data_IF_173871270043
#
_entry.id   IF_173871270043
#
_cell.length_a   1.000
_cell.length_b   1.000
_cell.length_c   1.000
_cell.angle_alpha   90.00
_cell.angle_beta   90.00
_cell.angle_gamma   90.00
#
_symmetry.space_group_name_H-M   'P 1'
#
loop_
_entity.id
_entity.type
_entity.pdbx_description
1 polymer ?
#
# COMPACT_ATOMS: atom_id res chain seq x y z
N UNK A 1 -10.50 -13.19 4.71
CA UNK A 1 -8.95 -13.94 4.13
C UNK A 1 -9.21 -13.40 2.95
N UNK A 2 -7.72 -13.10 2.57
CA UNK A 2 -7.19 -13.09 1.26
C UNK A 2 -5.87 -14.12 0.95
N UNK A 3 -6.30 -14.64 -0.48
CA UNK A 3 -5.37 -15.74 -0.86
C UNK A 3 -4.81 -15.11 -2.29
N UNK A 4 -3.14 -15.94 -2.46
CA UNK A 4 -2.54 -15.77 -3.94
C UNK A 4 -1.84 -17.21 -3.97
N UNK A 5 -1.76 -16.94 -5.65
CA UNK A 5 -1.00 -18.12 -6.03
C UNK A 5 0.08 -18.32 -6.85
N UNK A 6 1.32 -18.61 -6.15
CA UNK A 6 2.19 -18.90 -6.53
C UNK A 6 2.59 -20.64 -7.83
N UNK A 7 2.56 -20.22 -8.63
CA UNK A 7 2.78 -21.85 -9.70
C UNK A 7 3.89 -22.49 -9.56
N UNK A 8 5.19 -21.72 -8.81
CA UNK A 8 6.12 -22.81 -8.26
C UNK A 8 6.63 -22.10 -6.95
N UNK A 9 7.22 -23.48 -6.38
CA UNK A 9 7.41 -23.04 -5.32
C UNK A 9 9.18 -21.88 -5.15
N UNK A 10 9.72 -22.03 -6.49
CA UNK A 10 11.35 -21.53 -6.75
C UNK A 10 10.80 -19.48 -6.97
N UNK A 11 9.30 -19.65 -6.69
CA UNK A 11 8.61 -18.21 -6.91
C UNK A 11 8.56 -17.79 -5.41
N UNK A 12 9.06 -18.05 -4.30
CA UNK A 12 8.71 -17.81 -3.09
C UNK A 12 9.85 -17.21 -2.30
N UNK A 13 9.69 -16.16 -2.56
CA UNK A 13 11.18 -15.22 -1.78
C UNK A 13 11.00 -15.65 -0.18
N UNK A 14 12.22 -16.34 0.09
CA UNK A 14 12.58 -16.68 1.40
C UNK A 14 12.90 -15.58 2.81
N UNK A 15 13.60 -14.73 2.22
CA UNK A 15 13.90 -13.68 2.82
C UNK A 15 12.86 -12.89 2.77
N UNK A 16 11.95 -12.51 1.99
CA UNK A 16 10.91 -11.41 2.01
C UNK A 16 9.65 -12.38 3.32
N UNK A 17 9.53 -13.39 3.10
CA UNK A 17 8.83 -14.60 3.93
C UNK A 17 8.80 -14.25 5.52
N UNK A 18 10.54 -14.29 5.60
CA UNK A 18 10.89 -14.49 7.19
C UNK A 18 10.53 -13.03 7.69
N UNK A 19 10.83 -11.69 6.74
CA UNK A 19 10.58 -10.45 7.36
C UNK A 19 8.95 -9.88 7.26
N UNK A 20 8.46 -10.77 6.54
CA UNK A 20 6.67 -10.36 7.28
C UNK A 20 6.06 -11.50 8.07
N UNK A 21 7.20 -12.48 9.03
CA UNK A 21 6.78 -12.72 9.84
C UNK A 21 6.67 -11.69 11.31
N UNK A 22 7.41 -10.85 11.04
CA UNK A 22 7.14 -9.59 11.95
C UNK A 22 6.66 -8.54 11.45
N UNK A 23 5.31 -8.83 10.00
CA UNK A 23 4.96 -7.47 9.23
C UNK A 23 4.39 -6.33 9.87
N UNK A 24 3.51 -7.14 11.03
CA UNK A 24 2.57 -5.82 11.78
C UNK A 24 3.56 -4.80 11.92
N UNK A 25 4.67 -4.86 12.52
CA UNK A 25 5.27 -3.61 13.11
C UNK A 25 5.83 -2.79 11.91
N UNK A 26 5.81 -3.36 10.52
CA UNK A 26 5.86 -2.63 9.32
C UNK A 26 4.85 -2.39 8.67
N UNK A 27 3.59 -2.16 9.40
CA UNK A 27 2.10 -1.81 8.47
C UNK A 27 2.09 -2.78 7.54
N UNK A 28 2.53 -4.21 7.38
CA UNK A 28 2.16 -5.47 6.69
C UNK A 28 1.40 -6.43 7.00
N UNK A 29 0.51 -7.21 6.41
CA UNK A 29 -0.28 -8.09 7.18
C UNK A 29 0.73 -9.46 6.67
N UNK A 30 1.27 -10.01 8.12
CA UNK A 30 1.67 -11.68 7.95
C UNK A 30 1.21 -12.62 6.94
N UNK A 31 2.61 -13.01 6.74
CA UNK A 31 1.78 -13.97 5.50
C UNK A 31 2.21 -15.26 5.91
N UNK A 32 1.25 -16.28 5.77
CA UNK A 32 1.59 -17.95 5.60
C UNK A 32 1.32 -18.32 4.49
N UNK A 33 1.50 -19.51 4.30
CA UNK A 33 1.49 -20.43 2.97
C UNK A 33 1.63 -21.89 3.34
N UNK A 34 0.68 -22.55 1.69
CA UNK A 34 0.59 -23.60 2.09
C UNK A 34 0.93 -24.86 0.49
N UNK A 35 2.00 -25.35 0.89
CA UNK A 35 2.22 -25.91 -0.19
C UNK A 35 1.44 -27.40 -1.12
N UNK A 36 1.68 -27.21 -2.52
CA UNK A 36 -0.22 -28.19 -3.01
C UNK A 36 1.02 -28.63 -4.22
N UNK A 37 1.15 -29.46 -4.84
CA UNK A 37 1.54 -30.18 -5.97
C UNK A 37 2.41 -29.33 -6.91
N UNK A 38 3.53 -28.80 -5.92
CA UNK A 38 4.66 -27.68 -5.99
C UNK A 38 4.07 -26.07 -6.76
N UNK A 39 2.98 -26.22 -6.43
CA UNK A 39 2.24 -24.72 -5.80
C UNK A 39 2.62 -23.94 -4.92
N UNK A 40 2.19 -23.06 -4.49
CA UNK A 40 2.49 -22.00 -3.46
C UNK A 40 1.12 -21.45 -3.07
N UNK A 41 0.02 -21.76 -2.19
CA UNK A 41 -1.13 -20.53 -1.86
C UNK A 41 -0.37 -20.00 -0.65
N UNK A 42 -0.24 -18.46 -0.72
CA UNK A 42 -0.15 -17.13 0.18
C UNK A 42 -1.58 -16.70 0.69
N UNK A 43 -1.38 -16.89 2.15
CA UNK A 43 -2.51 -16.66 2.38
C UNK A 43 -2.31 -15.54 3.84
N UNK A 44 -3.16 -14.45 3.91
CA UNK A 44 -3.68 -13.78 4.51
C UNK A 44 -4.72 -13.66 5.70
N UNK A 45 -4.51 -14.13 6.93
CA UNK A 45 -5.56 -13.56 7.88
C UNK A 45 -5.73 -12.11 8.27
N UNK A 46 -7.25 -11.37 7.68
CA UNK A 46 -7.61 -10.21 7.45
C UNK A 46 -8.69 -9.70 8.65
N UNK A 47 -9.10 -11.41 9.23
CA UNK A 47 -10.51 -10.98 10.24
C UNK A 47 -10.68 -10.17 10.90
N UNK A 48 -9.22 -9.36 11.36
CA UNK A 48 -8.82 -8.42 12.78
C UNK A 48 -9.33 -7.03 11.78
N UNK A 49 -9.13 -6.97 10.91
CA UNK A 49 -9.04 -5.67 10.40
C UNK A 49 -10.13 -5.10 9.28
N UNK A 50 -10.41 -4.35 8.85
CA UNK A 50 -11.66 -3.57 7.99
C UNK A 50 -10.74 -2.86 6.45
N UNK A 51 -11.62 -3.60 5.76
CA UNK A 51 -10.78 -3.05 4.34
C UNK A 51 -10.86 -1.21 4.36
N UNK A 52 -9.99 -0.73 3.30
CA UNK A 52 -9.74 0.20 3.37
C UNK A 52 -11.37 0.77 2.23
N UNK A 53 -10.94 0.25 1.25
CA UNK A 53 -12.03 0.35 0.20
C UNK A 53 -13.64 0.30 0.48
N UNK A 54 -14.12 -0.70 1.60
CA UNK A 54 -15.23 -0.68 2.14
C UNK A 54 -15.70 0.27 2.65
N UNK A 55 -14.83 0.92 3.57
CA UNK A 55 -15.11 2.13 4.66
C UNK A 55 -14.93 3.49 3.38
N UNK A 56 -14.48 3.75 2.77
CA UNK A 56 -13.88 4.86 2.20
C UNK A 56 -14.78 5.77 2.21
N UNK A 57 -16.06 5.18 1.42
CA UNK A 57 -17.47 5.50 1.02
C UNK A 57 -18.10 6.72 2.24
N UNK A 58 -17.91 5.88 3.62
CA UNK A 58 -18.36 5.95 4.76
C UNK A 58 -17.36 7.53 5.78
N UNK A 59 -16.11 7.76 5.27
CA UNK A 59 -14.96 8.49 6.12
C UNK A 59 -14.91 10.21 5.30
N UNK A 60 -14.66 10.78 6.19
CA UNK A 60 -14.48 12.14 5.85
C UNK A 60 -13.59 12.40 5.17
N UNK A 61 -13.08 13.38 4.50
CA UNK A 61 -11.82 13.81 3.78
C UNK A 61 -10.61 13.99 5.13
N UNK A 62 -10.79 14.00 6.00
CA UNK A 62 -10.19 14.10 7.08
C UNK A 62 -9.26 13.08 7.48
N UNK A 63 -10.12 11.69 7.51
CA UNK A 63 -10.04 10.81 7.98
C UNK A 63 -9.04 9.89 6.66
N UNK A 64 -9.67 10.38 5.29
CA UNK A 64 -8.74 9.79 4.18
C UNK A 64 -7.71 9.92 4.29
N UNK A 65 -7.45 11.52 4.27
CA UNK A 65 -6.15 12.55 4.43
C UNK A 65 -5.65 11.25 5.56
N UNK A 66 -5.51 11.40 6.90
CA UNK A 66 -5.01 10.51 7.60
C UNK A 66 -4.62 9.13 7.05
N UNK A 67 -5.22 8.34 6.58
CA UNK A 67 -4.85 7.33 6.06
C UNK A 67 -3.64 7.11 5.06
N UNK A 68 -4.47 8.22 3.91
CA UNK A 68 -3.08 7.80 3.23
C UNK A 68 -1.95 8.86 3.67
N UNK A 69 -1.38 9.62 4.44
CA UNK A 69 -0.88 9.97 5.31
C UNK A 69 0.29 8.93 5.89
N UNK A 70 -0.71 8.08 6.27
CA UNK A 70 -0.04 6.90 7.06
C UNK A 70 0.15 5.93 6.22
N UNK A 71 -0.08 5.63 4.74
CA UNK A 71 0.13 5.01 4.03
C UNK A 71 1.71 5.24 3.26
N UNK A 72 1.87 6.67 2.97
CA UNK A 72 3.25 7.32 2.52
C UNK A 72 4.12 7.28 3.29
N UNK A 73 4.13 7.09 5.19
CA UNK A 73 4.75 6.93 6.21
C UNK A 73 5.23 5.51 5.94
N UNK A 74 4.35 4.46 6.11
CA UNK A 74 5.12 2.78 5.63
C UNK A 74 5.90 3.24 4.22
N UNK A 75 5.12 3.45 3.57
CA UNK A 75 6.03 3.55 2.19
C UNK A 75 7.66 4.05 2.43
N UNK A 76 7.55 4.70 2.96
CA UNK A 76 8.89 5.58 3.87
C UNK A 76 9.80 4.82 4.16
N UNK A 77 8.75 4.14 5.47
CA UNK A 77 9.65 3.13 5.91
C UNK A 77 10.37 1.82 5.24
N UNK A 78 9.84 1.17 4.65
CA UNK A 78 9.64 0.34 4.00
C UNK A 78 10.95 0.30 2.45
N UNK A 79 10.85 1.49 1.74
CA UNK A 79 12.02 2.22 0.83
C UNK A 79 13.30 2.01 1.42
N UNK A 80 14.01 1.40 0.40
CA UNK A 80 15.20 1.20 1.16
C UNK A 80 15.57 -0.43 1.67
N UNK A 81 14.45 -0.76 2.08
CA UNK A 81 14.65 -2.70 3.02
C UNK A 81 14.91 -3.13 1.84
N UNK A 82 15.92 -4.12 1.81
CA UNK A 82 16.13 -4.90 0.94
C UNK A 82 15.58 -6.73 1.27
N UNK A 83 14.73 -6.95 2.31
CA UNK A 83 14.04 -7.96 2.48
C UNK A 83 12.87 -7.79 1.88
N UNK A 84 12.49 -6.88 1.37
CA UNK A 84 10.79 -6.70 0.65
C UNK A 84 11.24 -5.80 -0.70
N UNK A 85 10.66 -6.06 -1.60
CA UNK A 85 10.19 -4.96 -2.39
C UNK A 85 8.82 -4.16 -2.51
N UNK A 86 9.00 -3.19 -2.66
CA UNK A 86 7.73 -2.64 -3.05
C UNK A 86 6.74 -2.73 -4.50
N UNK A 87 7.69 -3.37 -5.28
CA UNK A 87 6.74 -4.11 -6.20
C UNK A 87 5.96 -5.24 -6.14
N UNK A 88 6.18 -5.40 -5.30
CA UNK A 88 5.40 -6.85 -4.60
C UNK A 88 4.29 -6.58 -3.98
N UNK A 89 4.19 -5.39 -3.17
CA UNK A 89 3.21 -4.81 -2.73
C UNK A 89 1.40 -5.14 -3.50
N UNK A 90 0.64 -5.33 -2.98
CA UNK A 90 -0.65 -5.56 -3.82
C UNK A 90 -1.33 -4.17 -3.41
N UNK A 91 -1.14 -3.38 -4.66
CA UNK A 91 -1.81 -1.82 -5.08
C UNK A 91 -3.12 -2.03 -5.48
N UNK A 92 -4.17 -1.88 -4.33
CA UNK A 92 -5.33 -1.71 -4.42
C UNK A 92 -6.28 -1.23 -3.37
N UNK A 93 -7.32 -0.48 -3.55
CA UNK A 93 -7.91 0.30 -2.48
C UNK A 93 -8.65 -1.26 -1.09
N UNK A 94 -8.85 -2.38 -1.88
CA UNK A 94 -9.48 -3.33 -0.64
C UNK A 94 -8.14 -4.44 -1.22
N UNK A 95 -7.01 -4.12 -0.84
CA UNK A 95 -6.01 -4.23 -0.26
C UNK A 95 -4.71 -3.83 0.89
N UNK A 96 -5.61 -2.57 0.82
CA UNK A 96 -5.16 -2.21 2.16
C UNK A 96 -6.48 -1.99 3.63
N UNK A 97 -5.64 -2.39 4.24
CA UNK A 97 -6.63 -2.50 5.31
C UNK A 97 -5.90 -1.74 6.76
N UNK A 98 -7.21 -1.68 8.05
CA UNK A 98 -7.35 -0.30 8.77
C UNK A 98 -7.70 -1.66 10.34
N UNK A 99 -6.94 -1.41 11.21
CA UNK A 99 -6.72 -1.64 12.54
C UNK A 99 -8.01 -1.89 13.24
N UNK A 100 -8.55 -1.79 14.25
CA UNK A 100 -9.38 -0.80 15.05
C UNK A 100 -8.79 0.27 15.77
N UNK A 101 -7.70 1.04 15.30
CA UNK A 101 -6.95 2.16 15.89
C UNK A 101 -6.67 2.62 15.03
N UNK A 102 -6.84 2.56 13.58
CA UNK A 102 -6.88 3.65 12.58
C UNK A 102 -5.44 3.01 11.77
N UNK A 103 -4.30 2.18 12.61
CA UNK A 103 -3.58 2.09 11.48
C UNK A 103 -3.33 1.11 10.25
N UNK A 104 -2.65 1.90 9.12
CA UNK A 104 -2.79 1.42 8.04
C UNK A 104 -1.82 0.07 7.45
N UNK A 105 -2.53 -0.84 7.16
CA UNK A 105 -1.55 -2.19 6.94
C UNK A 105 -1.77 -2.61 5.23
N UNK A 106 -0.44 -2.91 4.69
CA UNK A 106 -0.44 -3.62 3.31
C UNK A 106 -0.12 -5.19 2.84
N UNK A 107 -0.61 -5.74 1.80
CA UNK A 107 0.10 -7.12 1.73
C UNK A 107 0.52 -6.66 1.02
N UNK A 108 1.85 -7.30 0.92
CA UNK A 108 3.52 -7.74 0.16
C UNK A 108 3.32 -9.45 -0.14
N UNK A 109 3.54 -9.72 -1.20
CA UNK A 109 3.89 -11.23 -1.55
C UNK A 109 5.19 -11.29 -1.63
N UNK A 110 5.70 -12.37 -0.73
CA UNK A 110 6.76 -12.78 -0.60
C UNK A 110 7.61 -13.33 -1.99
N UNK A 111 7.64 -12.69 -3.02
CA UNK A 111 7.74 -13.28 -4.22
C UNK A 111 8.86 -12.87 -4.52
N UNK A 112 9.81 -13.89 -5.75
CA UNK A 112 10.99 -13.73 -6.20
C UNK A 112 10.62 -12.82 -7.44
N UNK A 113 11.12 -11.74 -7.41
CA UNK A 113 10.91 -10.57 -8.83
C UNK A 113 11.73 -10.69 -10.28
N UNK A 114 11.20 -10.37 -10.96
CA UNK A 114 11.59 -11.20 -12.51
C UNK A 114 12.72 -10.06 -12.53
N UNK A 115 14.14 -10.16 -13.27
CA UNK A 115 15.42 -9.48 -13.34
C UNK A 115 14.59 -7.93 -13.76
N UNK A 116 13.51 -8.20 -15.08
CA UNK A 116 13.47 -6.84 -16.05
C UNK A 116 12.15 -5.97 -14.79
N UNK A 117 11.87 -6.43 -13.59
CA UNK A 117 10.96 -5.97 -12.56
C UNK A 117 11.74 -5.35 -11.18
N UNK A 118 12.98 -5.59 -11.28
CA UNK A 118 13.74 -4.92 -10.11
C UNK A 118 14.04 -3.46 -10.32
N UNK A 119 14.06 -2.82 -11.37
CA UNK A 119 14.13 -1.06 -12.01
C UNK A 119 13.05 -0.55 -12.02
N UNK A 120 11.63 -1.12 -12.16
CA UNK A 120 10.84 -0.97 -13.14
C UNK A 120 10.05 0.29 -12.68
N UNK A 121 10.29 0.54 -10.74
CA UNK A 121 9.82 1.77 -10.03
C UNK A 121 8.31 2.14 -10.96
N UNK A 122 7.87 0.84 -10.84
CA UNK A 122 6.09 0.62 -11.38
C UNK A 122 5.82 1.34 -10.04
N UNK A 123 5.32 0.81 -8.70
CA UNK A 123 5.15 1.04 -7.31
C UNK A 123 4.65 1.95 -7.14
N UNK A 124 5.56 3.39 -7.48
CA UNK A 124 5.59 4.72 -7.63
C UNK A 124 4.20 5.02 -8.57
N UNK A 125 3.87 4.78 -9.33
CA UNK A 125 2.45 5.02 -10.42
C UNK A 125 1.58 4.21 -9.95
N UNK A 126 1.37 3.18 -8.80
CA UNK A 126 0.57 2.78 -8.28
C UNK A 126 0.73 3.36 -6.71
N UNK A 127 1.46 3.89 -6.52
CA UNK A 127 1.27 4.77 -4.72
C UNK A 127 0.09 6.25 -5.68
N UNK A 128 0.76 6.90 -6.42
CA UNK A 128 0.07 8.20 -6.80
C UNK A 128 -1.28 7.23 -7.30
N UNK A 129 -1.85 6.15 -8.05
CA UNK A 129 -3.32 6.08 -8.55
C UNK A 129 -4.15 5.63 -7.29
N UNK A 130 -3.62 4.64 -6.32
CA UNK A 130 -4.25 4.70 -5.02
C UNK A 130 -4.82 6.05 -4.19
N UNK A 131 -3.48 6.89 -4.03
CA UNK A 131 -4.16 8.70 -3.31
C UNK A 131 -5.02 8.79 -4.01
N UNK A 132 -5.30 9.24 -5.66
CA UNK A 132 -5.81 9.23 -6.33
C UNK A 132 -7.45 9.03 -6.10
N UNK A 133 -7.52 7.39 -6.51
CA UNK A 133 -8.96 6.62 -6.07
C UNK A 133 -9.34 6.95 -4.43
N UNK A 134 -8.62 7.00 -3.43
CA UNK A 134 -9.09 7.31 -2.35
C UNK A 134 -10.22 8.50 -2.16
N UNK A 135 -9.44 9.86 -3.05
CA UNK A 135 -10.27 10.75 -3.19
C UNK A 135 -11.33 11.10 -4.13
N UNK A 136 -11.50 9.83 -5.01
CA UNK A 136 -12.35 10.06 -6.23
C UNK A 136 -14.11 10.69 -6.37
N UNK A 137 -14.32 10.12 -4.84
CA UNK A 137 -15.36 10.10 -4.75
C UNK A 137 -15.86 11.07 -3.08
N UNK A 138 -15.00 11.82 -2.78
CA UNK A 138 -14.78 12.87 -1.18
C UNK A 138 -14.70 14.03 -1.88
N UNK A 139 -15.82 14.75 -0.68
CA UNK A 139 -16.39 16.22 -1.43
C UNK A 139 -15.11 16.64 -0.85
N UNK A 140 -14.28 17.49 -2.18
CA UNK A 140 -13.41 17.96 -1.45
C UNK A 140 -12.22 17.61 -2.16
N UNK A 141 -12.31 15.95 -2.48
CA UNK A 141 -11.34 15.03 -2.67
C UNK A 141 -10.11 15.60 -4.24
N UNK A 142 -11.19 16.26 -5.18
CA UNK A 142 -10.69 16.75 -6.73
C UNK A 142 -9.69 17.87 -6.13
N UNK A 143 -9.51 19.01 -5.42
CA UNK A 143 -8.64 19.71 -5.20
C UNK A 143 -7.79 19.37 -4.70
N UNK A 144 -7.24 18.12 -3.95
CA UNK A 144 -5.91 17.34 -3.38
C UNK A 144 -5.49 16.67 -4.70
N UNK A 145 -6.25 16.17 -5.38
CA UNK A 145 -5.77 14.92 -6.55
C UNK A 145 -5.04 16.41 -7.38
N UNK A 146 -5.55 17.36 -7.15
CA UNK A 146 -4.54 18.57 -8.06
C UNK A 146 -3.46 18.81 -7.38
N UNK A 147 -3.42 18.69 -6.06
CA UNK A 147 -1.84 19.01 -5.96
C UNK A 147 -1.29 17.93 -5.87
N UNK A 148 -1.46 16.55 -5.43
CA UNK A 148 -0.97 15.61 -5.95
C UNK A 148 -0.66 15.72 -7.65
N UNK A 149 -1.42 15.62 -8.57
CA UNK A 149 -1.15 15.93 -10.44
C UNK A 149 0.15 16.78 -10.24
N UNK A 150 0.04 18.38 -9.49
CA UNK A 150 1.07 19.08 -9.88
C UNK A 150 2.35 18.83 -9.11
N UNK A 151 2.34 18.06 -8.21
CA UNK A 151 3.55 17.52 -7.02
C UNK A 151 4.47 16.21 -8.02
N UNK A 152 3.52 15.09 -8.91
CA UNK A 152 3.34 14.31 -9.81
C UNK A 152 4.54 14.88 -11.10
N UNK A 153 3.95 16.03 -11.56
CA UNK A 153 4.40 16.50 -12.89
C UNK A 153 5.83 16.96 -12.73
N UNK A 154 6.09 17.11 -10.88
CA UNK A 154 7.39 18.58 -11.14
C UNK A 154 8.64 17.53 -10.18
N UNK A 155 8.31 16.66 -9.09
CA UNK A 155 8.90 15.40 -8.06
C UNK A 155 8.77 14.51 -8.32
N UNK A 156 8.24 13.72 -9.06
CA UNK A 156 8.10 12.49 -9.39
C UNK A 156 8.66 11.20 -8.41
N UNK A 157 7.87 10.64 -7.63
CA UNK A 157 8.55 9.67 -6.07
C UNK A 157 9.17 10.66 -4.88
N UNK A 158 8.69 11.75 -4.97
CA UNK A 158 9.51 12.26 -3.79
C UNK A 158 8.43 12.23 -2.92
N UNK A 159 8.58 11.43 -2.13
CA UNK A 159 6.87 11.21 -0.85
C UNK A 159 7.64 11.94 0.07
N UNK A 160 8.07 12.93 0.43
CA UNK A 160 8.32 13.96 1.31
C UNK A 160 7.55 14.90 0.73
N UNK A 161 7.91 15.72 -0.14
CA UNK A 161 7.24 16.86 -1.48
C UNK A 161 5.81 16.16 -1.25
N UNK A 162 5.33 15.04 -1.70
CA UNK A 162 4.25 14.33 -1.92
C UNK A 162 3.45 14.74 -0.93
N UNK A 163 3.64 14.00 0.19
CA UNK A 163 3.52 14.27 1.96
C UNK A 163 2.50 15.58 2.05
N UNK A 164 3.92 16.41 1.81
CA UNK A 164 3.26 18.00 2.16
C UNK A 164 2.15 18.35 1.45
N UNK A 165 1.83 18.12 -0.04
CA UNK A 165 1.11 18.67 -1.08
C UNK A 165 -0.06 17.72 -0.19
N UNK A 166 -0.44 16.97 -0.37
CA UNK A 166 -1.41 16.02 0.21
C UNK A 166 -1.90 16.71 1.65
N UNK A 167 -0.86 16.95 2.60
CA UNK A 167 -0.97 18.06 3.81
C UNK A 167 -2.00 18.87 3.42
N UNK A 168 -1.27 19.73 3.01
CA UNK A 168 -1.48 21.39 2.28
C UNK A 168 -3.36 21.45 1.94
N UNK A 169 -3.70 20.03 0.55
CA UNK A 169 -4.51 20.28 0.59
C UNK A 169 -6.09 19.69 1.03
N UNK A 170 -5.29 18.89 1.70
CA UNK A 170 -6.50 18.91 2.94
C UNK A 170 -6.98 19.57 3.91
N UNK A 171 -5.87 20.65 4.47
CA UNK A 171 -6.12 21.64 5.26
C UNK A 171 -6.96 23.09 5.00
N UNK A 172 -7.12 22.76 3.55
CA UNK A 172 -7.55 24.19 2.35
C UNK A 172 -9.16 23.86 2.49
N UNK A 173 -9.49 22.95 2.65
CA UNK A 173 -10.98 22.51 2.83
C UNK A 173 -11.68 22.47 4.55
N UNK A 174 -10.64 22.72 5.44
CA UNK A 174 -11.18 22.96 6.36
C UNK A 174 -11.87 24.44 7.22
N UNK A 175 -11.28 25.34 5.98
CA UNK A 175 -11.68 26.69 6.52
C UNK A 175 -12.82 26.60 5.44
#
# INVERSE_FOLDING_TARGET
MREFLLNSERLLDKDAFHFLENGEEKGLIPCDWIRFNDRIKLVYFTDSYENLGERLSQMSLDEICGVGKALLDRIKGLEGNHSISLENLVWDVDSIYLDGKGRVYGLCLPAVLPEESLNSQIYMKRVYAILEEMLEHTEGGREVCRQIEFQKEREFGDWDSLQARWRSGCLRKMR
#
